data_IF_638570894723
#
_entry.id   IF_638570894723
#
_cell.length_a   1.000
_cell.length_b   1.000
_cell.length_c   1.000
_cell.angle_alpha   90.00
_cell.angle_beta   90.00
_cell.angle_gamma   90.00
#
_symmetry.space_group_name_H-M   'P 1'
#
loop_
_entity.id
_entity.type
_entity.pdbx_description
1 polymer ?
#
# COMPACT_ATOMS: atom_id res chain seq x y z
N UNK A 1 -0.57 -7.30 5.61
CA UNK A 1 -2.05 -7.66 5.73
C UNK A 1 -3.12 -7.62 4.05
N UNK A 2 -2.85 -8.68 3.04
CA UNK A 2 -3.51 -8.23 2.11
C UNK A 2 -4.93 -8.32 1.93
N UNK A 3 -5.31 -7.37 1.49
CA UNK A 3 -7.03 -7.08 1.52
C UNK A 3 -7.19 -7.30 0.05
N UNK A 4 -8.69 -8.44 -0.35
CA UNK A 4 -8.91 -8.46 -1.44
C UNK A 4 -9.34 -7.25 -1.77
N UNK A 5 -9.88 -6.74 -1.77
CA UNK A 5 -10.50 -5.17 -2.08
C UNK A 5 -9.06 -4.41 -2.98
N UNK A 6 -8.09 -4.49 -2.53
CA UNK A 6 -7.35 -3.90 -3.14
C UNK A 6 -6.94 -3.98 -4.53
N UNK A 7 -7.59 -4.81 -5.24
CA UNK A 7 -8.18 -5.28 -6.99
C UNK A 7 -9.18 -3.93 -7.06
N UNK A 8 -9.84 -3.54 -6.35
CA UNK A 8 -10.16 -2.15 -6.84
C UNK A 8 -9.62 -1.13 -6.88
N UNK A 9 -8.61 -0.76 -6.65
CA UNK A 9 -7.69 0.61 -6.51
C UNK A 9 -6.80 0.50 -7.63
N UNK A 10 -6.57 1.84 -7.96
CA UNK A 10 -5.51 1.94 -9.30
C UNK A 10 -4.34 0.74 -9.10
N UNK A 11 -3.92 0.47 -10.11
CA UNK A 11 -2.75 -0.61 -10.24
C UNK A 11 -2.02 -0.19 -9.81
N UNK A 12 -1.36 0.93 -10.13
CA UNK A 12 -0.13 1.78 -9.60
C UNK A 12 -0.41 1.66 -7.74
N UNK A 13 -1.19 1.82 -7.24
CA UNK A 13 -1.70 1.97 -5.66
C UNK A 13 -1.35 0.38 -5.45
N UNK A 14 -2.05 -0.68 -5.72
CA UNK A 14 -1.82 -2.33 -5.93
C UNK A 14 -0.69 -2.41 -5.42
N UNK A 15 0.10 -1.96 -6.57
CA UNK A 15 1.96 -2.28 -6.80
C UNK A 15 2.16 -1.86 -6.11
N UNK A 16 1.40 -0.65 -5.13
CA UNK A 16 2.70 0.17 -4.12
C UNK A 16 2.29 -0.52 -2.90
N UNK A 17 1.10 -1.33 -2.69
CA UNK A 17 1.11 -2.26 -1.27
C UNK A 17 1.85 -3.58 -1.77
N UNK A 18 1.98 -3.99 -3.28
CA UNK A 18 3.29 -5.40 -2.77
C UNK A 18 3.95 -4.72 -2.68
N UNK A 19 4.95 -4.03 -3.20
CA UNK A 19 6.41 -3.51 -3.00
C UNK A 19 6.60 -3.25 -1.40
N UNK A 20 5.35 -2.41 -1.02
CA UNK A 20 5.44 -2.01 0.75
C UNK A 20 6.02 -3.68 1.00
N UNK A 21 4.97 -4.65 1.08
CA UNK A 21 4.72 -6.51 1.45
C UNK A 21 6.57 -6.97 1.36
N UNK A 22 6.82 -6.93 -0.11
CA UNK A 22 8.07 -7.64 0.01
C UNK A 22 9.18 -6.60 0.22
N UNK A 23 9.49 -5.31 0.50
CA UNK A 23 10.54 -4.56 1.54
C UNK A 23 10.25 -5.05 3.10
N UNK A 24 9.12 -5.53 3.53
CA UNK A 24 9.50 -6.22 4.95
C UNK A 24 10.04 -7.47 5.02
N UNK A 25 10.17 -8.14 3.74
CA UNK A 25 11.09 -9.18 3.64
C UNK A 25 12.29 -8.97 4.21
N UNK A 26 12.95 -7.73 3.89
CA UNK A 26 14.46 -7.14 4.55
C UNK A 26 14.50 -6.39 5.31
N UNK A 27 13.26 -5.21 5.89
CA UNK A 27 12.64 -4.70 6.68
C UNK A 27 12.10 -5.21 7.82
N UNK A 28 11.90 -5.48 8.46
CA UNK A 28 10.47 -5.69 9.51
C UNK A 28 9.22 -4.34 10.09
N UNK A 29 10.37 -3.86 10.07
CA UNK A 29 9.58 -2.53 10.53
C UNK A 29 9.67 -1.23 9.59
N UNK A 30 8.91 -0.21 9.47
CA UNK A 30 8.97 1.09 9.18
C UNK A 30 9.64 2.18 9.24
N UNK A 31 10.96 1.34 9.90
CA UNK A 31 12.13 2.50 9.79
C UNK A 31 12.94 3.52 8.83
N UNK A 32 13.32 4.04 9.07
CA UNK A 32 14.04 5.10 7.67
C UNK A 32 14.55 4.21 6.50
N UNK A 33 15.36 2.77 6.76
CA UNK A 33 15.67 2.26 5.86
C UNK A 33 15.11 1.00 5.90
N UNK A 34 13.66 1.17 5.79
CA UNK A 34 12.68 0.77 4.87
C UNK A 34 11.86 1.32 4.13
N UNK A 35 11.80 2.49 4.38
CA UNK A 35 11.43 3.35 3.04
C UNK A 35 12.10 4.13 2.15
N UNK A 36 13.62 3.57 2.47
CA UNK A 36 14.75 4.15 1.80
C UNK A 36 14.73 3.12 0.26
N UNK A 37 14.17 1.91 1.42
CA UNK A 37 13.94 0.51 0.59
C UNK A 37 12.94 0.30 -0.92
N UNK A 38 11.85 0.84 -0.16
CA UNK A 38 10.47 1.51 -0.78
C UNK A 38 10.43 2.28 -1.69
N UNK A 39 11.10 3.26 -1.38
CA UNK A 39 11.35 4.40 -2.75
C UNK A 39 12.40 4.30 -3.74
N UNK A 40 13.48 3.49 -3.72
CA UNK A 40 14.82 2.89 -4.21
C UNK A 40 13.87 2.27 -5.01
N UNK A 41 13.19 0.89 -4.95
CA UNK A 41 12.07 0.12 -5.88
C UNK A 41 10.81 1.05 -6.53
N UNK A 42 10.36 2.08 -5.64
CA UNK A 42 9.14 2.76 -6.65
C UNK A 42 9.00 3.79 -5.93
N UNK A 43 9.14 5.16 -6.33
CA UNK A 43 10.06 6.04 -6.52
C UNK A 43 8.05 7.48 -5.84
N UNK A 44 7.10 6.62 -6.06
CA UNK A 44 5.75 7.17 -6.40
C UNK A 44 5.28 6.52 -5.17
N UNK A 45 5.73 6.05 -4.33
CA UNK A 45 4.79 5.06 -3.51
C UNK A 45 4.17 6.41 -2.57
N UNK A 46 4.81 6.90 -2.09
CA UNK A 46 4.55 8.45 -1.25
C UNK A 46 2.89 9.26 -1.52
N UNK A 47 2.84 9.08 -3.14
CA UNK A 47 1.11 9.00 -3.88
C UNK A 47 0.35 8.52 -3.18
N UNK A 48 0.75 7.00 -4.10
CA UNK A 48 -0.38 6.07 -3.52
C UNK A 48 -0.86 5.54 -2.46
N UNK A 49 0.60 6.01 -1.33
CA UNK A 49 0.23 5.67 0.40
C UNK A 49 -0.96 6.68 0.28
N UNK A 50 -0.98 8.25 -0.20
CA UNK A 50 -1.73 9.52 0.17
C UNK A 50 -3.56 8.85 -0.29
N UNK A 51 -3.63 8.12 -1.87
CA UNK A 51 -4.35 7.75 -1.88
C UNK A 51 -4.95 6.89 -1.34
N UNK A 52 -4.53 5.62 -0.69
CA UNK A 52 -5.07 5.06 0.13
C UNK A 52 -5.97 5.56 1.47
N UNK A 53 -4.74 6.59 1.96
CA UNK A 53 -5.35 7.57 3.71
C UNK A 53 -6.69 8.05 2.68
N UNK A 54 -6.94 8.38 1.62
CA UNK A 54 -7.62 9.34 1.36
C UNK A 54 -9.07 8.47 0.44
N UNK A 55 -8.96 7.61 0.44
CA UNK A 55 -10.21 6.57 -0.52
C UNK A 55 -10.02 5.17 0.72
N UNK A 56 -8.96 4.78 1.71
CA UNK A 56 -9.44 4.04 2.09
C UNK A 56 -10.83 3.22 2.98
N UNK A 57 -11.20 4.25 3.40
CA UNK A 57 -12.47 3.97 4.13
C UNK A 57 -13.59 4.08 3.08
N UNK A 58 -13.34 4.21 1.98
CA UNK A 58 -14.62 4.09 0.95
C UNK A 58 -14.49 2.68 0.60
N UNK A 59 -13.23 2.06 0.29
CA UNK A 59 -13.21 0.81 -0.82
C UNK A 59 -13.72 -0.36 0.75
N UNK A 60 -13.60 -0.04 2.15
CA UNK A 60 -14.24 -0.36 3.30
C UNK A 60 -15.76 -0.46 3.30
N UNK A 61 -16.40 0.70 3.20
CA UNK A 61 -17.89 0.75 2.66
C UNK A 61 -18.08 -0.24 1.54
N UNK A 62 -17.53 -0.16 0.74
CA UNK A 62 -18.55 -1.17 -0.59
C UNK A 62 -18.72 -2.73 0.22
N UNK A 63 -18.30 -3.17 1.57
CA UNK A 63 -18.56 -4.05 1.82
C UNK A 63 -20.50 -4.44 2.60
N UNK A 64 -21.04 -4.86 2.42
CA UNK A 64 -22.12 -4.83 2.84
C UNK A 64 -21.60 -4.97 4.38
N UNK A 65 -22.09 -4.20 5.32
CA UNK A 65 -22.86 -4.39 6.67
C UNK A 65 -23.49 -5.36 7.39
N UNK A 66 -22.81 -6.80 7.54
CA UNK A 66 -23.75 -8.07 8.13
C UNK A 66 -23.86 -7.31 9.66
#
# INVERSE_FOLDING_TARGET
NFNCLLVLTPPEVLDSVVVHELCHMLEMNHSKRFYARVLGVFPQYKQCRKWLVDNGSRLLAMLPLN
#
